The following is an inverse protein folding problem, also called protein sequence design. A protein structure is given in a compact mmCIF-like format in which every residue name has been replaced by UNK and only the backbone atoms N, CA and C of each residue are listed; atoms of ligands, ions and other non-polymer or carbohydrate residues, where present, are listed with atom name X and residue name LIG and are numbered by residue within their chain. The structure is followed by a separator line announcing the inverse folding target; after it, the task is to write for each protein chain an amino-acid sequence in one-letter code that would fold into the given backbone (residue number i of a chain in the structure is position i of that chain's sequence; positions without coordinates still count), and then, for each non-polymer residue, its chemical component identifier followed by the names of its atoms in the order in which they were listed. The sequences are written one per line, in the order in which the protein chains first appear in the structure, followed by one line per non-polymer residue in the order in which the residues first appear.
data_IF_356635636182
#
_entry.id   IF_356635636182
#
_cell.length_a   1.000
_cell.length_b   1.000
_cell.length_c   1.000
_cell.angle_alpha   90.00
_cell.angle_beta   90.00
_cell.angle_gamma   90.00
#
_symmetry.space_group_name_H-M   'P 1'
#
loop_
_entity.id
_entity.type
_entity.pdbx_description
1 polymer ?
#
# COMPACT_ATOMS: atom_id res chain seq x y z
N UNK A 1 13.99 -12.34 -2.25
CA UNK A 1 14.26 -10.69 -2.13
C UNK A 1 13.70 -9.95 -2.68
N UNK A 2 12.92 -9.13 -2.28
CA UNK A 2 12.19 -7.95 -2.87
C UNK A 2 13.15 -6.98 -3.31
N UNK A 3 12.99 -6.38 -4.12
CA UNK A 3 13.85 -5.09 -5.10
C UNK A 3 13.11 -3.64 -5.29
N UNK A 4 11.91 -4.03 -5.08
CA UNK A 4 11.04 -2.21 -4.97
C UNK A 4 10.03 -2.44 -4.38
N UNK A 5 9.83 -1.07 -3.82
CA UNK A 5 8.79 -0.91 -2.65
C UNK A 5 7.53 0.04 -3.25
N UNK A 6 6.15 0.16 -3.86
CA UNK A 6 5.54 1.29 -4.20
C UNK A 6 4.61 1.25 -3.54
N UNK A 7 4.65 2.19 -2.50
CA UNK A 7 3.24 2.86 -2.11
C UNK A 7 1.85 3.55 -3.11
N UNK A 8 0.69 2.53 -3.17
CA UNK A 8 -0.13 2.95 -3.22
C UNK A 8 -0.76 4.74 -2.80
N UNK A 9 -1.71 5.07 -3.56
CA UNK A 9 -2.03 6.38 -3.53
C UNK A 9 -2.45 7.23 -4.41
N UNK A 10 -3.83 8.36 -4.13
CA UNK A 10 -4.15 9.18 -5.38
C UNK A 10 -3.08 10.96 -5.14
N UNK A 11 -2.73 11.09 -5.66
CA UNK A 11 -1.79 12.51 -6.11
C UNK A 11 -2.04 13.26 -5.46
N UNK A 12 -3.57 13.79 -5.14
CA UNK A 12 -4.21 15.39 -5.07
C UNK A 12 -3.73 15.55 -3.55
N UNK A 13 -3.87 16.77 -3.13
CA UNK A 13 -3.60 17.03 -2.05
C UNK A 13 -4.81 17.01 -1.11
N UNK A 14 -6.08 17.15 -1.41
CA UNK A 14 -7.35 16.41 -1.25
C UNK A 14 -7.45 14.70 -0.66
N UNK A 15 -6.27 14.01 -1.26
CA UNK A 15 -6.53 12.72 -0.32
C UNK A 15 -5.35 12.62 0.32
N UNK A 16 -4.03 13.18 0.53
CA UNK A 16 -3.58 13.49 2.03
C UNK A 16 -4.58 13.07 2.81
N UNK A 17 -3.93 11.69 4.01
CA UNK A 17 -4.35 11.44 5.02
C UNK A 17 -5.63 10.78 5.02
N UNK A 18 -6.01 10.47 3.52
CA UNK A 18 -7.09 9.27 3.50
C UNK A 18 -6.50 7.96 3.54
N UNK A 19 -7.84 7.06 3.83
CA UNK A 19 -7.03 5.57 3.97
C UNK A 19 -6.72 5.27 2.79
N UNK A 20 -6.96 5.68 1.65
CA UNK A 20 -7.24 5.27 0.28
C UNK A 20 -5.17 5.80 0.50
N UNK A 21 -4.63 6.17 1.00
CA UNK A 21 -3.22 7.15 0.46
C UNK A 21 -2.81 6.22 1.65
N UNK A 22 -2.87 5.02 2.32
CA UNK A 22 -2.19 4.52 3.66
C UNK A 22 -0.80 4.04 3.02
N UNK A 23 -0.97 3.32 1.58
CA UNK A 23 0.66 2.96 1.24
C UNK A 23 1.26 4.28 0.68
N UNK A 24 1.33 5.06 -0.07
CA UNK A 24 1.85 6.89 0.22
C UNK A 24 2.32 6.81 1.62
N UNK A 25 1.79 6.83 2.54
CA UNK A 25 1.85 7.12 4.11
C UNK A 25 2.95 6.27 4.88
N UNK A 26 3.17 4.81 4.64
CA UNK A 26 4.02 4.00 5.03
C UNK A 26 5.17 4.34 3.74
N UNK A 27 5.53 4.50 2.72
CA UNK A 27 6.37 4.92 2.11
C UNK A 27 7.32 6.24 2.79
N UNK A 28 6.57 7.01 2.83
CA UNK A 28 7.04 8.57 3.91
C UNK A 28 7.58 7.96 5.33
N UNK A 29 6.68 7.46 6.25
CA UNK A 29 7.63 6.56 6.67
C UNK A 29 8.41 5.81 6.72
N UNK A 30 8.86 4.89 6.31
CA UNK A 30 9.94 4.44 5.86
C UNK A 30 10.94 5.30 5.42
N UNK A 31 11.12 6.34 4.63
CA UNK A 31 11.75 7.12 4.56
C UNK A 31 12.66 8.39 5.60
N UNK A 32 11.70 8.50 6.65
CA UNK A 32 11.81 9.38 7.77
C UNK A 32 12.56 8.38 8.89
N UNK A 33 11.68 7.03 9.04
CA UNK A 33 12.33 6.47 9.99
C UNK A 33 13.11 5.21 9.72
N UNK A 34 13.12 4.80 8.63
CA UNK A 34 14.19 3.47 8.23
C UNK A 34 14.84 4.07 7.14
N UNK A 35 15.57 4.95 6.97
CA UNK A 35 16.95 5.57 5.84
C UNK A 35 17.44 4.05 5.40
N UNK A 36 17.92 3.36 6.33
CA UNK A 36 18.96 2.36 5.65
C UNK A 36 18.01 1.16 5.05
N UNK A 37 16.52 1.37 4.68
CA UNK A 37 15.68 0.51 3.73
C UNK A 37 15.73 0.78 2.49
N UNK A 38 15.94 2.49 2.72
CA UNK A 38 16.09 3.09 1.15
C UNK A 38 17.78 2.72 0.28
N UNK A 39 18.83 2.31 1.61
CA UNK A 39 19.89 2.04 0.97
C UNK A 39 19.81 0.88 0.01
N UNK A 40 18.88 0.03 0.36
CA UNK A 40 19.26 -1.01 -0.11
C UNK A 40 17.72 -1.87 -0.75
N UNK A 41 17.07 -0.89 -0.81
CA UNK A 41 15.65 -1.14 -1.52
C UNK A 41 14.81 0.28 -2.27
N UNK A 42 14.63 0.17 -3.71
CA UNK A 42 13.51 1.29 -4.19
C UNK A 42 12.29 1.64 -3.69
N UNK A 43 12.16 2.58 -3.36
CA UNK A 43 10.79 2.87 -2.10
C UNK A 43 10.45 4.00 -2.42
N UNK A 44 9.58 4.06 -3.46
CA UNK A 44 8.35 4.88 -4.17
C UNK A 44 6.89 5.26 -3.66
N UNK A 45 6.72 6.55 -4.34
CA UNK A 45 5.02 6.33 -4.01
C UNK A 45 4.36 6.08 -5.83
N UNK A 46 3.61 6.04 -5.78
CA UNK A 46 2.37 6.35 -6.86
C UNK A 46 2.40 7.80 -7.05
N UNK A 47 2.47 8.02 -8.37
CA UNK A 47 2.06 9.62 -8.73
C UNK A 47 0.69 9.50 -9.78
N UNK A 48 0.00 8.37 -9.41
CA UNK A 48 -1.06 8.36 -10.75
C UNK A 48 -1.90 8.08 -9.86
N UNK A 49 -3.50 7.98 -9.93
CA UNK A 49 -4.43 8.17 -9.74
C UNK A 49 -4.98 6.39 -9.77
N UNK A 50 -5.68 5.87 -8.17
CA UNK A 50 -5.51 4.60 -7.83
C UNK A 50 -6.13 3.64 -9.05
N UNK A 51 -6.87 3.98 -9.82
CA UNK A 51 -7.62 2.96 -10.83
C UNK A 51 -6.49 3.14 -12.04
N UNK A 52 -5.37 4.10 -12.42
CA UNK A 52 -4.39 3.90 -13.03
C UNK A 52 -2.95 3.60 -12.59
N UNK A 53 -2.90 2.92 -11.51
CA UNK A 53 -1.81 2.51 -11.13
C UNK A 53 -0.75 1.83 -11.82
N UNK A 54 -1.08 0.87 -12.40
CA UNK A 54 -0.67 -0.19 -13.23
C UNK A 54 0.48 0.33 -14.10
N UNK A 55 0.08 1.23 -15.07
CA UNK A 55 0.55 2.55 -16.12
C UNK A 55 1.72 2.68 -14.98
N UNK A 56 2.07 3.04 -13.78
CA UNK A 56 3.03 3.89 -13.08
C UNK A 56 3.77 3.09 -12.60
N UNK A 57 3.38 1.38 -12.43
CA UNK A 57 4.03 0.28 -11.83
C UNK A 57 5.01 -0.08 -12.71
N UNK A 58 4.17 -0.80 -13.80
CA UNK A 58 5.36 -1.28 -15.32
C UNK A 58 5.80 0.02 -15.61
N UNK A 59 5.97 1.05 -15.82
CA UNK A 59 7.10 2.50 -15.71
C UNK A 59 8.13 2.42 -15.12
N UNK A 60 7.93 2.21 -13.83
CA UNK A 60 8.51 1.92 -12.34
C UNK A 60 9.52 0.45 -12.64
N UNK A 61 8.96 -0.23 -12.67
CA UNK A 61 9.54 -2.09 -13.21
C UNK A 61 10.50 -1.85 -14.28
N UNK A 62 10.48 -0.74 -15.07
CA UNK A 62 11.31 -0.87 -16.28
C UNK A 62 12.57 0.14 -16.24
N UNK A 63 12.16 1.22 -15.45
CA UNK A 63 13.19 2.02 -14.77
C UNK A 63 14.35 1.12 -13.66
N UNK A 64 13.87 0.90 -12.63
CA UNK A 64 14.50 -0.36 -12.09
C UNK A 64 15.01 -1.80 -12.13
N UNK A 65 14.94 -1.62 -13.23
CA UNK A 65 14.94 -3.16 -13.69
C UNK A 65 14.57 -4.30 -12.52
N UNK A 66 13.65 -4.78 -12.78
CA UNK A 66 12.67 -5.60 -11.38
C UNK A 66 11.34 -6.33 -12.10
N UNK A 67 11.87 -7.82 -12.19
CA UNK A 67 10.57 -8.24 -12.17
C UNK A 67 9.13 -8.34 -11.44
N UNK A 68 8.17 -8.80 -11.71
CA UNK A 68 7.09 -8.63 -10.77
C UNK A 68 7.13 -9.52 -9.30
N UNK A 69 8.17 -10.56 -9.46
CA UNK A 69 8.08 -11.48 -8.03
C UNK A 69 8.96 -10.75 -7.09
N UNK A 70 9.39 -9.90 -7.97
CA UNK A 70 10.64 -8.82 -6.28
C UNK A 70 9.81 -7.63 -6.12
N UNK A 71 8.59 -7.43 -6.38
CA UNK A 71 7.75 -6.31 -6.16
C UNK A 71 7.17 -6.37 -5.26
N UNK A 72 7.22 -5.05 -4.49
CA UNK A 72 6.03 -5.27 -3.21
C UNK A 72 5.07 -4.23 -3.19
N UNK A 73 3.93 -3.76 -3.08
CA UNK A 73 2.94 -2.89 -3.70
C UNK A 73 2.15 -3.07 -2.05
N UNK A 74 2.38 -1.87 -1.57
CA UNK A 74 1.74 -1.72 -0.77
C UNK A 74 0.63 -0.38 -0.93
N UNK A 75 -0.40 -1.27 0.16
CA UNK A 75 -2.16 -0.25 0.10
C UNK A 75 -3.02 -0.85 0.95
N UNK A 76 -4.13 0.29 0.32
CA UNK A 76 -5.54 -0.58 2.00
C UNK A 76 -6.06 -1.46 1.59
N UNK A 77 -6.42 -2.00 2.94
CA UNK A 77 -7.44 -3.11 2.87
C UNK A 77 -8.50 -3.31 3.30
N UNK A 78 -9.69 -3.11 2.93
CA UNK A 78 -11.13 -2.47 3.09
C UNK A 78 -11.59 -3.89 4.23
N UNK A 79 -11.12 -5.24 4.22
CA UNK A 79 -11.81 -6.41 4.31
C UNK A 79 -11.13 -7.10 5.68
N UNK A 80 -10.02 -5.88 5.42
CA UNK A 80 -8.81 -6.42 7.36
C UNK A 80 -9.41 -4.96 8.38
N UNK A 81 -9.05 -5.13 9.60
CA UNK A 81 -9.62 -4.34 10.47
C UNK A 81 -8.46 -3.50 10.57
N UNK A 82 -8.64 -2.11 11.38
CA UNK A 82 -7.76 -1.37 11.36
C UNK A 82 -6.62 -1.99 12.54
N UNK A 83 -5.38 -1.92 12.53
CA UNK A 83 -4.14 -2.21 13.25
C UNK A 83 -3.88 -3.38 13.10
N UNK A 84 -4.18 -4.37 11.75
CA UNK A 84 -4.15 -5.64 11.01
C UNK A 84 -2.93 -4.90 10.08
N UNK A 85 -1.82 -5.93 9.26
CA UNK A 85 -1.75 -6.14 8.13
C UNK A 85 -1.67 -7.27 7.29
N UNK A 86 -1.53 -7.83 6.19
CA UNK A 86 -0.60 -8.99 5.81
C UNK A 86 0.16 -8.76 4.50
N UNK A 87 1.09 -9.69 4.91
CA UNK A 87 1.94 -9.96 3.61
C UNK A 87 1.51 -11.01 2.71
N UNK A 88 1.21 -11.05 1.25
CA UNK A 88 0.70 -11.68 0.30
C UNK A 88 1.55 -11.81 -0.51
N UNK A 89 1.41 -13.26 -1.48
CA UNK A 89 2.01 -13.07 -3.11
C UNK A 89 1.01 -13.55 -3.58
N UNK A 90 0.87 -13.28 -5.09
CA UNK A 90 -0.03 -14.52 -5.89
C UNK A 90 -1.63 -13.67 -5.77
N UNK A 91 -2.05 -12.74 -4.95
CA UNK A 91 -3.45 -12.62 -4.83
C UNK A 91 -4.13 -12.18 -5.82
N UNK A 92 -5.37 -12.51 -5.91
CA UNK A 92 -6.24 -11.72 -6.96
C UNK A 92 -6.31 -10.25 -5.70
N UNK A 93 -7.52 -9.27 -6.92
CA UNK A 93 -7.49 -7.68 -6.40
C UNK A 93 -8.62 -7.59 -5.33
N UNK A 94 -9.63 -8.36 -5.12
CA UNK A 94 -10.31 -8.79 -4.10
C UNK A 94 -11.06 -7.00 -4.62
N UNK A 95 -11.92 -6.44 -5.46
CA UNK A 95 -12.01 -5.27 -5.76
C UNK A 95 -11.67 -3.89 -5.58
N UNK A 96 -10.03 -3.85 -4.91
CA UNK A 96 -9.03 -2.79 -4.99
C UNK A 96 -8.25 -2.50 -6.17
N UNK A 97 -9.06 -1.27 -7.21
CA UNK A 97 -8.82 -0.50 -8.30
C UNK A 97 -7.52 -0.52 -8.78
N UNK A 98 -6.63 -0.49 -7.83
CA UNK A 98 -5.28 -0.25 -8.11
C UNK A 98 -4.68 -1.33 -8.30
N UNK A 99 -5.05 -2.56 -7.58
CA UNK A 99 -4.75 -4.01 -7.68
C UNK A 99 -5.13 -4.67 -9.34
N UNK A 100 -6.15 -4.22 -9.63
CA UNK A 100 -6.92 -4.73 -10.78
C UNK A 100 -6.19 -4.04 -12.22
N UNK A 101 -5.43 -2.62 -11.58
CA UNK A 101 -5.21 -1.55 -12.71
C UNK A 101 -3.59 -2.34 -12.61
N UNK A 102 -3.13 -2.97 -11.82
CA UNK A 102 -1.42 -3.33 -12.02
C UNK A 102 -1.33 -5.10 -12.45
N UNK A 103 -2.62 -5.43 -12.07
CA UNK A 103 -2.71 -7.11 -12.69
C UNK A 103 -2.98 -6.51 -14.17
N UNK A 104 -4.20 -5.93 -14.44
CA UNK A 104 -4.25 -5.95 -15.98
C UNK A 104 -2.83 -5.62 -16.84
N UNK A 105 -2.31 -4.65 -16.51
CA UNK A 105 -1.10 -4.19 -17.25
C UNK A 105 0.18 -5.33 -17.04
N UNK A 106 0.57 -6.07 -15.77
CA UNK A 106 1.27 -6.76 -15.89
C UNK A 106 1.20 -7.97 -16.12
N UNK A 107 0.03 -8.27 -16.58
CA UNK A 107 -0.39 -9.72 -17.00
C UNK A 107 -0.19 -10.57 -16.10
N UNK A 108 -0.20 -10.65 -14.62
CA UNK A 108 0.32 -11.52 -13.66
C UNK A 108 -0.30 -10.82 -12.08
N UNK A 109 -0.37 -12.10 -11.41
CA UNK A 109 -0.60 -11.82 -10.12
C UNK A 109 0.98 -11.63 -8.95
N UNK A 110 1.50 -12.21 -9.88
CA UNK A 110 2.93 -13.12 -9.39
C UNK A 110 3.79 -11.72 -8.52
N UNK A 111 3.31 -10.59 -7.51
CA UNK A 111 4.06 -9.74 -7.37
C UNK A 111 3.53 -9.89 -5.47
N UNK A 112 4.16 -9.31 -4.69
CA UNK A 112 3.95 -9.12 -3.01
C UNK A 112 3.18 -7.83 -2.99
N UNK A 113 2.28 -8.00 -1.79
CA UNK A 113 1.23 -7.01 -1.07
C UNK A 113 1.40 -6.90 0.13
N UNK A 114 2.09 -5.45 0.64
CA UNK A 114 1.80 -5.38 1.91
C UNK A 114 0.32 -4.78 1.96
N UNK A 115 -0.72 -5.32 2.77
CA UNK A 115 -2.24 -4.95 2.79
C UNK A 115 -1.90 -4.66 4.09
N UNK A 116 -2.60 -3.33 4.13
CA UNK A 116 -2.85 -2.40 5.41
C UNK A 116 -4.31 -2.55 6.14
N UNK A 117 -4.85 -2.84 7.14
CA UNK A 117 -6.53 -2.52 7.55
C UNK A 117 -6.87 -1.66 7.97
N UNK A 118 -7.77 -1.01 7.03
CA UNK A 118 -8.38 -0.17 7.33
C UNK A 118 -9.82 -0.02 8.12
N UNK A 119 -10.62 -1.01 8.43
CA UNK A 119 -11.65 -1.60 8.42
C UNK A 119 -12.00 -0.95 9.94
N UNK A 120 -12.49 0.19 10.32
CA UNK A 120 -12.68 0.40 12.02
C UNK A 120 -13.21 -0.67 12.86
N UNK A 121 -12.66 -0.88 14.11
CA UNK A 121 -13.60 -1.72 14.82
C UNK A 121 -14.97 -1.42 15.74
N UNK A 122 -15.08 0.24 15.61
CA UNK A 122 -16.45 0.35 16.38
C UNK A 122 -17.27 0.51 15.81
N UNK A 123 -18.14 -0.67 16.26
CA UNK A 123 -19.66 -1.13 16.48
C UNK A 123 -20.81 -0.49 15.14
N UNK A 124 -20.54 1.26 15.71
CA UNK A 124 -21.61 2.22 15.37
C UNK A 124 -21.15 2.88 13.94
N UNK A 125 -20.06 2.24 12.95
CA UNK A 125 -19.77 2.49 11.69
C UNK A 125 -20.52 1.50 10.75
N UNK A 126 -21.36 2.06 10.44
CA UNK A 126 -22.67 1.75 9.27
C UNK A 126 -21.84 1.00 7.95
N UNK A 127 -22.33 -0.22 7.61
CA UNK A 127 -21.33 -0.45 5.96
C UNK A 127 -21.61 0.29 5.31
N UNK A 128 -20.79 1.32 5.49
CA UNK A 128 -20.19 2.35 4.39
C UNK A 128 -19.57 1.23 3.18
N UNK A 129 -19.80 1.28 2.03
CA UNK A 129 -19.54 0.42 0.38
C UNK A 129 -17.56 1.10 1.15
N UNK A 130 -17.03 0.18 0.26
CA UNK A 130 -15.36 0.36 0.69
C UNK A 130 -14.96 1.56 -0.27
N UNK A 131 -15.49 2.10 -1.42
CA UNK A 131 -15.37 2.83 -1.99
C UNK A 131 -15.81 4.44 -1.33
N UNK A 132 -16.48 4.33 -0.91
CA UNK A 132 -16.57 6.12 0.09
C UNK A 132 -15.82 6.23 0.86
N UNK A 133 -15.37 5.15 1.88
CA UNK A 133 -14.74 4.86 3.28
C UNK A 133 -13.54 5.36 2.86
N UNK A 134 -12.98 4.49 1.55
CA UNK A 134 -11.63 4.92 1.43
C UNK A 134 -10.69 6.11 1.18
N UNK A 135 -12.16 7.01 0.46
CA UNK A 135 -11.69 8.71 0.57
C UNK A 135 -11.63 9.50 1.92
N UNK A 136 -11.95 8.82 3.28
CA UNK A 136 -12.15 8.91 4.50
C UNK A 136 -10.86 9.90 5.03
N UNK A 137 -11.03 10.75 5.61
CA UNK A 137 -9.71 11.35 6.04
C UNK A 137 -9.62 10.41 7.48
N UNK A 138 -8.39 9.89 7.74
CA UNK A 138 -7.99 9.08 9.00
C UNK A 138 -7.72 10.13 10.11
N UNK A 139 -8.32 9.35 11.47
CA UNK A 139 -8.81 10.32 12.51
C UNK A 139 -7.35 10.30 13.26
N UNK A 140 -6.91 11.02 14.03
CA UNK A 140 -6.12 11.45 15.29
C UNK A 140 -5.40 10.00 15.64
N UNK A 141 -6.78 9.51 16.50
CA UNK A 141 -6.92 7.99 16.97
C UNK A 141 -6.56 6.66 16.02
N UNK A 142 -7.02 7.22 14.83
CA UNK A 142 -6.45 6.14 13.94
C UNK A 142 -5.49 5.79 12.94
N UNK A 143 -4.98 6.91 13.05
CA UNK A 143 -3.32 7.37 12.56
C UNK A 143 -2.34 6.92 13.61
N UNK A 144 -2.51 7.12 14.66
CA UNK A 144 -1.57 6.46 16.03
C UNK A 144 -1.70 4.93 15.76
N UNK A 145 -2.95 4.27 15.73
CA UNK A 145 -3.23 2.62 15.31
C UNK A 145 -1.91 2.20 13.86
N UNK A 146 -2.07 2.81 12.88
CA UNK A 146 -1.96 2.65 11.70
C UNK A 146 -0.51 3.25 11.56
N UNK A 147 0.22 3.88 12.28
CA UNK A 147 2.06 4.49 12.80
C UNK A 147 2.35 2.99 13.53
N UNK A 148 1.46 2.47 14.26
CA UNK A 148 1.96 0.84 15.25
C UNK A 148 2.25 0.11 13.67
N UNK A 149 1.25 -0.30 13.21
CA UNK A 149 1.10 -0.95 12.18
C UNK A 149 2.53 -0.79 10.95
N UNK A 150 2.84 0.78 11.23
CA UNK A 150 3.79 0.79 9.80
C UNK A 150 5.18 0.82 10.72
N UNK A 151 5.31 0.57 12.25
CA UNK A 151 6.52 0.35 13.09
C UNK A 151 6.59 -1.20 12.62
N UNK A 152 5.38 -2.21 12.66
CA UNK A 152 5.73 -3.36 12.84
C UNK A 152 6.12 -3.97 11.28
N UNK A 153 5.72 -3.70 10.38
CA UNK A 153 5.11 -3.99 8.86
C UNK A 153 7.00 -3.50 8.68
N UNK A 154 7.54 -2.78 9.33
CA UNK A 154 9.04 -2.43 8.44
C UNK A 154 9.85 -3.13 8.96
N UNK A 155 10.15 -3.51 10.26
CA UNK A 155 10.23 -5.07 11.29
C UNK A 155 10.42 -5.58 10.34
N UNK A 156 9.25 -6.75 9.85
CA UNK A 156 9.10 -7.57 9.33
C UNK A 156 9.47 -7.67 7.59
N UNK A 157 9.42 -6.27 7.15
CA UNK A 157 10.58 -6.19 6.09
C UNK A 157 11.89 -6.58 5.98
N UNK A 158 12.42 -5.65 7.27
CA UNK A 158 13.91 -6.14 7.52
C UNK A 158 14.55 -7.25 7.29
N UNK A 159 13.22 -8.45 8.77
CA UNK A 159 13.67 -9.30 8.59
C UNK A 159 13.32 -10.48 7.95
N UNK A 160 13.05 -10.21 6.73
CA UNK A 160 12.42 -11.48 5.06
C UNK A 160 13.75 -10.75 4.32
N UNK A 161 14.21 -12.42 4.21
CA UNK A 161 15.32 -12.92 3.73
C UNK A 161 15.65 -12.63 1.87
#
# INVERSE_FOLDING_TARGET
MIKLIIGLGNPDKKYENTYHNVGILFIDYLREKHPEIHEILHIIKSEHFMNNSGSFVIKSMKRYNVNPEKLLIVHDDSDLVIGKFKLDFGRGAAGHHGIESIQQHLKTNDFWRLRIGIRPTDDKIERIKAGDFVLKKISAKNKAIIERVFAEAAIKLESSP
#
